data_IF_065429283762
#
_entry.id   IF_065429283762
#
_cell.length_a   1.000
_cell.length_b   1.000
_cell.length_c   1.000
_cell.angle_alpha   90.00
_cell.angle_beta   90.00
_cell.angle_gamma   90.00
#
_symmetry.space_group_name_H-M   'P 1'
#
loop_
_entity.id
_entity.type
_entity.pdbx_description
1 polymer ?
#
# COMPACT_ATOMS: atom_id res chain seq x y z
N UNK A 1 -26.55 -2.82 32.10
CA UNK A 1 -25.17 -2.89 32.63
C UNK A 1 -23.71 -4.03 32.85
N UNK A 2 -24.12 -5.09 32.11
CA UNK A 2 -23.09 -5.59 31.86
C UNK A 2 -22.20 -5.96 30.91
N UNK A 3 -22.71 -5.58 29.37
CA UNK A 3 -21.74 -5.19 28.13
C UNK A 3 -20.45 -3.75 28.70
N UNK A 4 -20.77 -2.68 29.63
CA UNK A 4 -19.70 -1.49 29.89
C UNK A 4 -19.19 -2.43 30.79
N UNK A 5 -19.06 -3.40 31.32
CA UNK A 5 -18.06 -4.25 32.19
C UNK A 5 -17.04 -5.06 31.44
N UNK A 6 -17.69 -5.35 30.33
CA UNK A 6 -16.24 -5.97 29.54
C UNK A 6 -15.62 -5.08 28.71
N UNK A 7 -15.75 -4.03 28.21
CA UNK A 7 -14.95 -2.76 27.59
C UNK A 7 -14.13 -2.52 28.95
N UNK A 8 -14.20 -2.11 29.75
CA UNK A 8 -13.29 -1.66 30.86
C UNK A 8 -11.93 -2.87 30.79
N UNK A 9 -12.63 -3.86 30.84
CA UNK A 9 -11.28 -4.86 31.16
C UNK A 9 -10.56 -5.41 30.02
N UNK A 10 -10.98 -5.21 28.73
CA UNK A 10 -9.90 -4.91 27.68
C UNK A 10 -8.86 -3.98 27.29
N UNK A 11 -9.09 -2.76 28.64
CA UNK A 11 -7.83 -1.97 28.34
C UNK A 11 -6.58 -1.98 29.55
N UNK A 12 -6.90 -3.24 30.25
CA UNK A 12 -6.05 -3.59 31.19
C UNK A 12 -4.53 -4.48 30.59
N UNK A 13 -4.85 -5.00 29.87
CA UNK A 13 -4.01 -5.63 28.97
C UNK A 13 -3.03 -5.14 27.53
N UNK A 14 -2.72 -3.82 27.91
CA UNK A 14 -1.64 -3.07 27.04
C UNK A 14 -0.49 -3.21 28.09
N UNK A 15 -0.15 -4.21 28.12
CA UNK A 15 1.34 -4.57 29.00
C UNK A 15 2.53 -3.97 28.26
N UNK A 16 3.52 -2.73 28.77
CA UNK A 16 4.86 -2.61 28.46
C UNK A 16 4.69 -1.39 27.98
N UNK A 17 4.49 -0.14 28.21
CA UNK A 17 5.32 1.12 28.15
C UNK A 17 5.86 1.03 29.04
N UNK A 18 7.27 0.20 28.68
CA UNK A 18 8.41 -0.06 29.50
C UNK A 18 9.49 1.33 29.08
N UNK A 19 9.20 2.14 30.61
CA UNK A 19 10.10 3.52 30.56
C UNK A 19 11.88 3.06 30.42
N UNK A 20 12.48 3.18 29.60
CA UNK A 20 13.97 2.62 29.91
C UNK A 20 14.64 3.87 30.60
N UNK A 21 14.74 3.11 32.15
CA UNK A 21 15.45 4.16 33.30
C UNK A 21 16.69 4.06 32.40
N UNK A 22 17.48 4.92 32.37
CA UNK A 22 18.89 4.96 31.64
C UNK A 22 19.70 4.94 32.93
N UNK A 23 20.31 4.47 33.53
CA UNK A 23 21.20 4.49 34.29
C UNK A 23 22.38 4.31 34.12
N UNK A 24 22.53 5.98 34.58
CA UNK A 24 24.15 6.56 33.91
C UNK A 24 25.02 5.79 35.31
N UNK A 25 25.57 4.18 35.07
CA UNK A 25 26.83 4.03 35.47
C UNK A 25 27.80 4.75 36.18
N UNK A 26 28.02 5.32 36.56
CA UNK A 26 29.42 6.12 36.89
C UNK A 26 30.58 5.32 37.73
N UNK A 27 31.46 4.61 36.85
CA UNK A 27 32.34 3.55 37.36
C UNK A 27 33.34 4.29 37.40
N UNK A 28 33.46 4.40 38.77
CA UNK A 28 34.99 4.39 39.45
C UNK A 28 35.84 3.65 38.89
N UNK A 29 36.92 4.06 38.67
CA UNK A 29 38.24 2.95 38.12
C UNK A 29 38.66 2.03 39.49
N UNK A 30 38.88 0.80 39.44
CA UNK A 30 40.17 0.45 39.75
C UNK A 30 40.37 -1.23 39.25
N UNK A 31 41.06 -1.28 38.83
CA UNK A 31 41.90 -2.61 38.78
C UNK A 31 41.77 -4.07 38.05
N UNK A 32 42.02 -4.18 36.95
CA UNK A 32 43.34 -5.45 36.51
C UNK A 32 42.93 -6.75 36.37
N UNK A 33 42.73 -8.02 35.77
CA UNK A 33 42.31 -8.43 34.03
C UNK A 33 42.12 -9.93 34.29
N UNK A 34 41.93 -10.79 33.17
CA UNK A 34 41.78 -11.90 33.40
C UNK A 34 40.88 -12.96 34.10
N UNK A 35 39.46 -12.44 33.65
CA UNK A 35 38.67 -13.94 33.24
C UNK A 35 37.50 -14.00 31.85
N UNK A 36 38.30 -15.30 31.29
CA UNK A 36 37.95 -15.64 29.53
C UNK A 36 36.55 -15.45 29.49
N UNK A 37 35.69 -14.68 29.70
CA UNK A 37 34.39 -14.70 29.27
C UNK A 37 33.91 -15.17 27.89
N UNK A 38 33.67 -16.32 27.57
CA UNK A 38 32.74 -16.81 26.57
C UNK A 38 32.17 -15.96 26.33
N UNK A 39 32.34 -15.10 24.81
CA UNK A 39 31.79 -13.51 24.61
C UNK A 39 30.72 -13.98 24.26
N UNK A 40 29.53 -14.08 25.11
CA UNK A 40 27.63 -13.84 24.66
C UNK A 40 27.52 -13.37 23.84
N UNK A 41 27.57 -14.11 22.60
CA UNK A 41 27.09 -13.43 21.56
C UNK A 41 25.91 -13.08 21.40
N UNK A 42 25.53 -11.38 21.83
CA UNK A 42 24.07 -10.92 21.82
C UNK A 42 23.81 -10.80 20.54
N UNK A 43 22.83 -11.66 20.17
CA UNK A 43 22.18 -11.43 18.93
C UNK A 43 21.65 -9.81 19.44
N UNK A 44 22.27 -8.88 18.64
CA UNK A 44 21.81 -7.82 18.96
C UNK A 44 20.46 -7.91 17.71
N UNK A 45 19.22 -8.08 18.41
CA UNK A 45 18.05 -8.02 18.56
C UNK A 45 17.60 -6.24 17.89
N UNK A 46 18.35 -6.01 16.66
CA UNK A 46 17.87 -4.45 16.27
C UNK A 46 16.41 -4.29 15.98
N UNK A 47 15.75 -3.85 16.32
CA UNK A 47 14.39 -3.60 16.25
C UNK A 47 13.82 -3.64 15.09
N UNK A 48 13.37 -4.38 13.96
CA UNK A 48 12.67 -4.24 13.34
C UNK A 48 11.96 -2.46 12.79
N UNK A 49 13.11 -2.01 12.41
CA UNK A 49 12.50 -0.76 11.98
C UNK A 49 11.43 -0.76 10.93
N UNK A 50 10.62 -0.54 11.33
CA UNK A 50 8.95 -0.51 10.09
C UNK A 50 9.50 0.39 8.79
N UNK A 51 10.04 -0.04 7.76
CA UNK A 51 10.64 0.86 6.83
C UNK A 51 9.29 1.32 6.39
N UNK A 52 8.82 2.52 6.26
CA UNK A 52 7.74 3.14 5.76
C UNK A 52 8.08 3.62 4.57
N UNK A 53 7.11 2.82 3.94
CA UNK A 53 7.18 2.43 1.98
C UNK A 53 6.43 3.55 2.30
N UNK A 54 6.92 4.73 1.19
CA UNK A 54 6.08 6.07 0.93
C UNK A 54 6.08 5.68 -0.43
N UNK A 55 4.37 5.47 -0.78
CA UNK A 55 3.42 5.36 -2.27
C UNK A 55 3.90 6.43 -3.58
N UNK A 56 2.88 6.15 -3.85
CA UNK A 56 2.47 7.18 -5.01
C UNK A 56 2.07 8.59 -4.31
N UNK A 57 2.52 9.60 -4.76
CA UNK A 57 2.29 10.96 -3.77
C UNK A 57 3.41 11.08 -2.99
N UNK A 58 4.34 10.30 -2.25
CA UNK A 58 4.97 10.77 -1.10
C UNK A 58 4.15 10.19 0.01
N UNK A 59 3.12 9.79 -0.14
CA UNK A 59 2.04 9.46 0.65
C UNK A 59 2.39 7.62 1.30
N UNK A 60 2.75 7.25 2.29
CA UNK A 60 2.59 5.98 2.86
C UNK A 60 1.50 5.42 3.31
N UNK A 61 0.94 4.15 3.69
CA UNK A 61 0.12 3.71 4.71
C UNK A 61 -0.24 4.49 5.74
N UNK A 62 0.75 4.76 6.88
CA UNK A 62 0.83 5.00 7.70
C UNK A 62 0.19 6.43 7.56
N UNK A 63 0.24 7.38 6.50
CA UNK A 63 -0.16 8.74 6.41
C UNK A 63 -1.74 8.75 6.33
N UNK A 64 -2.00 8.12 5.02
CA UNK A 64 -2.91 7.66 4.71
C UNK A 64 -4.23 7.07 5.58
N UNK A 65 -3.47 6.02 6.48
CA UNK A 65 -4.58 5.81 7.89
C UNK A 65 -4.47 6.81 8.54
N UNK A 66 -3.95 7.69 8.85
CA UNK A 66 -4.42 9.18 9.81
C UNK A 66 -5.25 10.10 8.79
N UNK A 67 -5.32 10.13 7.51
CA UNK A 67 -6.21 10.81 7.42
C UNK A 67 -7.72 10.71 7.07
N UNK A 68 -7.48 9.54 6.96
CA UNK A 68 -8.82 8.49 6.99
C UNK A 68 -9.57 8.22 8.25
N UNK A 69 -8.42 8.37 8.99
CA UNK A 69 -8.94 7.97 11.10
C UNK A 69 -9.49 9.28 10.81
N UNK A 70 -9.23 10.43 10.49
CA UNK A 70 -9.52 12.09 10.85
C UNK A 70 -10.89 12.15 10.17
N UNK A 71 -11.01 11.58 9.06
CA UNK A 71 -12.08 11.94 7.67
C UNK A 71 -13.85 10.86 8.30
N UNK A 72 -13.15 10.18 8.92
CA UNK A 72 -14.00 8.93 9.39
C UNK A 72 -14.27 9.27 10.68
N UNK A 73 -13.76 10.19 11.69
CA UNK A 73 -14.08 10.80 13.03
C UNK A 73 -15.18 11.80 12.40
N UNK A 74 -15.14 13.14 11.25
CA UNK A 74 -15.86 13.80 11.45
C UNK A 74 -16.80 13.61 10.48
N UNK A 75 -17.14 12.66 9.46
CA UNK A 75 -18.13 12.53 8.47
C UNK A 75 -18.89 11.04 9.58
N UNK A 76 -18.19 9.87 10.29
CA UNK A 76 -18.46 9.18 10.92
C UNK A 76 -18.18 7.90 10.00
N UNK A 77 -17.97 6.54 10.76
CA UNK A 77 -17.67 4.97 10.06
C UNK A 77 -19.15 4.86 8.92
N UNK A 78 -20.30 5.16 9.40
CA UNK A 78 -20.91 4.63 8.59
C UNK A 78 -21.28 5.22 7.04
N UNK A 79 -20.70 6.45 7.19
CA UNK A 79 -20.72 7.29 5.74
C UNK A 79 -19.47 7.01 5.25
N UNK A 80 -18.28 6.68 5.64
CA UNK A 80 -17.08 5.97 4.49
C UNK A 80 -17.89 4.96 4.64
N UNK A 81 -18.21 3.97 5.41
CA UNK A 81 -18.30 2.80 4.66
C UNK A 81 -19.30 2.77 3.59
N UNK A 82 -20.69 3.73 3.72
CA UNK A 82 -21.62 3.23 2.10
C UNK A 82 -20.90 3.85 1.40
N UNK A 83 -19.95 4.86 1.23
CA UNK A 83 -19.74 5.38 0.24
C UNK A 83 -18.45 4.61 0.05
N UNK A 84 -17.49 4.00 0.28
CA UNK A 84 -16.87 2.84 -0.18
C UNK A 84 -17.60 1.49 -0.59
N UNK A 85 -18.61 1.46 -0.35
CA UNK A 85 -19.67 0.46 -0.69
C UNK A 85 -20.27 0.83 -2.55
N UNK A 86 -20.54 1.71 -2.76
CA UNK A 86 -20.92 2.78 -3.70
C UNK A 86 -19.43 2.59 -4.74
N UNK A 87 -18.73 3.01 -4.38
CA UNK A 87 -17.25 3.17 -5.25
C UNK A 87 -16.91 1.74 -5.80
N UNK A 88 -16.97 0.99 -4.62
CA UNK A 88 -16.76 -0.43 -4.46
C UNK A 88 -17.74 -1.61 -5.69
N UNK A 89 -18.46 -0.95 -5.82
CA UNK A 89 -19.73 -1.42 -6.65
C UNK A 89 -19.37 -0.78 -8.51
N UNK A 90 -18.77 0.82 -8.25
CA UNK A 90 -18.61 1.40 -9.66
C UNK A 90 -17.33 0.65 -10.18
N UNK A 91 -16.12 0.57 -9.20
CA UNK A 91 -14.74 -0.18 -9.63
C UNK A 91 -15.26 -1.42 -9.95
N UNK A 92 -15.92 -2.75 -9.65
CA UNK A 92 -16.45 -3.89 -9.78
C UNK A 92 -17.18 -3.30 -11.04
N UNK A 93 -17.90 -2.49 -11.58
CA UNK A 93 -18.86 -2.64 -12.72
C UNK A 93 -17.39 -2.05 -13.85
N UNK A 94 -16.35 -1.79 -13.36
CA UNK A 94 -15.29 -0.91 -14.01
C UNK A 94 -14.50 -2.11 -14.12
N UNK A 95 -14.36 -2.91 -14.07
CA UNK A 95 -13.67 -4.25 -14.39
C UNK A 95 -13.80 -4.83 -15.45
N UNK A 96 -15.19 -4.71 -16.13
CA UNK A 96 -15.51 -5.59 -17.21
C UNK A 96 -14.79 -4.59 -18.48
N UNK A 97 -15.23 -3.02 -18.15
CA UNK A 97 -15.14 -1.91 -19.27
C UNK A 97 -13.27 -2.38 -19.66
N UNK A 98 -12.54 -2.20 -18.95
CA UNK A 98 -11.65 -2.36 -19.21
C UNK A 98 -11.11 -3.86 -19.85
N UNK A 99 -11.61 -4.99 -19.55
CA UNK A 99 -11.36 -6.77 -20.37
C UNK A 99 -11.99 -5.92 -22.11
N UNK A 100 -13.06 -5.55 -21.60
CA UNK A 100 -13.90 -4.94 -23.36
C UNK A 100 -12.89 -3.83 -23.72
N UNK A 101 -12.01 -2.64 -23.26
CA UNK A 101 -10.85 -2.11 -23.88
C UNK A 101 -9.79 -2.67 -24.14
N UNK A 102 -9.63 -3.67 -23.68
CA UNK A 102 -8.36 -4.44 -23.74
C UNK A 102 -8.34 -5.82 -25.39
N UNK A 103 -9.34 -6.12 -25.20
CA UNK A 103 -10.06 -6.78 -26.43
C UNK A 103 -10.14 -6.29 -27.52
N UNK A 104 -10.88 -4.59 -27.25
CA UNK A 104 -10.89 -3.75 -28.16
C UNK A 104 -9.67 -3.31 -29.21
N UNK A 105 -9.03 -2.95 -27.95
CA UNK A 105 -7.53 -2.56 -28.23
C UNK A 105 -6.69 -3.84 -29.38
N UNK A 106 -6.86 -5.19 -28.75
CA UNK A 106 -6.22 -5.86 -29.61
C UNK A 106 -6.84 -6.60 -31.22
N UNK A 107 -7.98 -6.22 -31.00
CA UNK A 107 -9.34 -6.16 -32.31
C UNK A 107 -8.73 -4.91 -33.02
N UNK A 108 -8.49 -4.24 -32.60
CA UNK A 108 -7.96 -2.79 -33.58
C UNK A 108 -6.98 -2.99 -34.16
N UNK A 109 -6.08 -3.54 -33.32
CA UNK A 109 -4.29 -3.87 -33.69
C UNK A 109 -4.29 -4.67 -34.67
N UNK A 110 -4.93 -5.82 -34.98
CA UNK A 110 -5.21 -7.07 -35.49
C UNK A 110 -5.98 -6.17 -36.76
N UNK A 111 -7.40 -5.69 -36.83
CA UNK A 111 -7.72 -5.18 -37.73
C UNK A 111 -6.92 -4.17 -38.93
N UNK A 112 -6.66 -3.27 -38.01
CA UNK A 112 -5.63 -1.96 -38.68
C UNK A 112 -4.70 -2.78 -39.45
N UNK A 113 -4.08 -3.82 -38.64
CA UNK A 113 -3.21 -4.84 -39.81
C UNK A 113 -3.75 -5.49 -40.86
N UNK A 114 -5.29 -6.04 -40.59
CA UNK A 114 -5.87 -6.47 -42.19
C UNK A 114 -6.44 -5.45 -42.88
N UNK A 115 -6.66 -4.03 -42.70
CA UNK A 115 -6.79 -2.73 -43.31
C UNK A 115 -5.66 -1.83 -43.99
N UNK A 116 -4.62 -1.79 -43.75
CA UNK A 116 -3.57 -1.68 -43.90
C UNK A 116 -3.29 -2.30 -45.21
N UNK A 117 -3.53 -3.34 -45.09
CA UNK A 117 -3.39 -4.40 -47.01
C UNK A 117 -4.17 -4.27 -47.96
N UNK A 118 -5.15 -2.96 -47.85
CA UNK A 118 -6.35 -2.79 -48.62
C UNK A 118 -6.55 -1.80 -49.43
N UNK A 119 -5.70 -0.36 -48.84
CA UNK A 119 -5.54 0.93 -49.30
C UNK A 119 -4.45 1.15 -50.21
N UNK A 120 -4.04 0.64 -51.35
CA UNK A 120 -3.33 1.13 -52.85
C UNK A 120 -4.96 2.00 -53.71
N UNK A 121 -4.76 3.25 -53.83
CA UNK A 121 -5.41 3.52 -54.58
C UNK A 121 -4.81 3.33 -55.88
N UNK A 122 -5.29 2.48 -56.86
CA UNK A 122 -4.20 2.24 -58.38
C UNK A 122 -5.34 3.52 -58.72
N UNK A 123 -4.79 4.68 -59.34
CA UNK A 123 -5.19 5.68 -60.11
C UNK A 123 -5.39 5.62 -61.49
N UNK A 124 -6.54 5.53 -62.31
CA UNK A 124 -6.95 5.30 -63.40
C UNK A 124 -6.26 5.84 -64.28
N UNK A 125 -5.17 4.92 -65.47
CA UNK A 125 -4.43 5.40 -66.47
C UNK A 125 -4.91 5.39 -67.73
N UNK A 126 -4.84 6.26 -68.07
CA UNK A 126 -6.09 6.68 -69.56
C UNK A 126 -5.12 5.61 -71.16
N UNK A 127 -5.78 4.33 -71.58
CA UNK A 127 -5.34 4.17 -72.61
C UNK A 127 -5.54 5.16 -73.47
N UNK A 128 -4.78 5.75 -74.51
CA UNK A 128 -4.37 6.43 -75.29
C UNK A 128 -4.50 5.78 -76.59
N UNK A 129 -5.30 5.34 -77.45
CA UNK A 129 -5.51 4.74 -78.85
C UNK A 129 -4.69 6.03 -79.68
N UNK A 130 -3.73 5.75 -80.17
CA UNK A 130 -3.22 6.37 -81.50
C UNK A 130 -2.20 5.53 -82.05
#
# INVERSE_FOLDING_TARGET
MMRLLVLVSAALSAHAFTIPARSLSVSTRHALPRASSVARRQPNLAPARASVQMGLFGLGMPEIAVILGIAGFILGPEKLTSMAKDFGKIAGDLKEVPKEFAEGMKESEQAQAALQTKETPEPKEDTVQT
#
